data_IF_782907854944
#
_entry.id   IF_782907854944
#
_cell.length_a   1.000
_cell.length_b   1.000
_cell.length_c   1.000
_cell.angle_alpha   90.00
_cell.angle_beta   90.00
_cell.angle_gamma   90.00
#
_symmetry.space_group_name_H-M   'P 1'
#
loop_
_entity.id
_entity.type
_entity.pdbx_description
1 polymer ?
#
# COMPACT_ATOMS: atom_id res chain seq x y z
N UNK A 1 11.57 -2.88 -16.90
CA UNK A 1 11.32 -2.47 -15.52
C UNK A 1 11.49 -0.95 -15.03
N UNK A 2 10.30 -0.56 -14.69
CA UNK A 2 11.11 1.24 -14.31
C UNK A 2 11.44 1.62 -13.22
N UNK A 3 13.03 1.64 -12.82
CA UNK A 3 13.06 2.60 -11.57
C UNK A 3 13.69 3.90 -10.77
N UNK A 4 13.41 4.13 -9.96
CA UNK A 4 14.13 5.47 -9.64
C UNK A 4 15.07 6.32 -10.10
N UNK A 5 16.16 5.29 -10.89
CA UNK A 5 17.44 5.94 -11.26
C UNK A 5 17.18 6.23 -12.84
N UNK A 6 16.32 6.29 -13.33
CA UNK A 6 15.92 6.82 -14.65
C UNK A 6 15.45 8.05 -15.19
N UNK A 7 15.14 8.61 -13.90
CA UNK A 7 15.06 10.32 -13.42
C UNK A 7 15.95 10.65 -12.96
N UNK A 8 16.67 11.97 -13.93
CA UNK A 8 18.13 12.39 -13.56
C UNK A 8 17.86 13.82 -13.20
N UNK A 9 18.50 14.57 -12.59
CA UNK A 9 18.71 15.60 -11.98
C UNK A 9 18.23 17.15 -13.00
N UNK A 10 17.34 17.36 -13.38
CA UNK A 10 16.55 18.29 -11.91
C UNK A 10 15.04 17.55 -11.86
N UNK A 11 15.09 16.62 -12.51
CA UNK A 11 13.43 16.00 -12.49
C UNK A 11 14.03 14.54 -11.65
N UNK A 12 13.80 14.95 -10.36
CA UNK A 12 13.48 14.04 -9.21
C UNK A 12 12.28 13.06 -8.88
N UNK A 13 11.32 11.63 -9.15
CA UNK A 13 9.78 11.76 -8.64
C UNK A 13 9.74 12.03 -7.32
N UNK A 14 8.85 12.67 -7.37
CA UNK A 14 8.19 13.22 -5.57
C UNK A 14 7.19 12.32 -5.51
N UNK A 15 6.30 11.88 -6.08
CA UNK A 15 5.22 11.25 -5.77
C UNK A 15 4.51 9.95 -6.52
N UNK A 16 4.52 8.93 -6.10
CA UNK A 16 3.87 7.72 -7.57
C UNK A 16 3.01 7.31 -6.79
N UNK A 17 2.13 7.01 -7.22
CA UNK A 17 0.69 6.47 -7.05
C UNK A 17 0.63 5.40 -8.50
N UNK A 18 0.22 4.59 -7.25
CA UNK A 18 -0.23 3.07 -8.20
C UNK A 18 -1.79 2.98 -7.79
N UNK A 19 -2.32 2.82 -9.36
CA UNK A 19 -4.01 2.39 -9.18
C UNK A 19 -4.07 1.51 -10.36
N UNK A 20 -4.58 0.30 -8.96
CA UNK A 20 -4.83 -0.55 -9.41
C UNK A 20 -6.17 -1.00 -9.74
N UNK A 21 -6.45 -1.19 -11.15
CA UNK A 21 -7.83 -1.97 -11.81
C UNK A 21 -8.09 -3.57 -11.62
N UNK A 22 -8.92 -3.52 -11.30
CA UNK A 22 -9.25 -5.42 -11.36
C UNK A 22 -10.30 -5.53 -12.46
N UNK A 23 -10.23 -6.32 -13.62
CA UNK A 23 -10.64 -6.34 -15.01
C UNK A 23 -10.79 -7.53 -15.54
N UNK A 24 -12.13 -8.58 -15.36
CA UNK A 24 -12.33 -10.42 -15.95
C UNK A 24 -13.58 -9.80 -16.73
N UNK A 25 -13.96 -10.67 -17.88
CA UNK A 25 -14.64 -10.96 -18.72
C UNK A 25 -16.06 -11.95 -18.06
N UNK A 26 -15.49 -12.22 -16.84
CA UNK A 26 -16.26 -13.11 -15.95
C UNK A 26 -16.35 -12.93 -14.35
N UNK A 27 -16.81 -12.90 -13.58
CA UNK A 27 -16.90 -12.80 -12.13
C UNK A 27 -15.33 -12.58 -11.75
N UNK A 28 -15.21 -11.49 -10.57
CA UNK A 28 -13.98 -10.90 -10.31
C UNK A 28 -14.03 -11.93 -8.40
N UNK A 29 -13.65 -12.83 -8.47
CA UNK A 29 -13.35 -13.87 -7.28
C UNK A 29 -12.46 -12.78 -6.18
N UNK A 30 -12.54 -12.74 -4.97
CA UNK A 30 -11.57 -12.40 -3.99
C UNK A 30 -10.94 -13.72 -3.75
N UNK A 31 -9.32 -13.30 -3.27
CA UNK A 31 -9.31 -14.46 -2.98
C UNK A 31 -9.48 -14.70 -1.19
N UNK A 32 -9.56 -15.75 -1.00
CA UNK A 32 -10.37 -16.50 0.78
C UNK A 32 -8.69 -15.31 1.80
N UNK A 33 -7.92 -15.90 1.53
CA UNK A 33 -6.61 -15.43 2.32
C UNK A 33 -6.43 -13.69 2.49
N UNK A 34 -6.61 -13.41 1.04
CA UNK A 34 -6.77 -12.08 0.94
C UNK A 34 -8.11 -11.28 2.15
N UNK A 35 -9.23 -11.69 1.75
CA UNK A 35 -10.64 -11.54 2.64
C UNK A 35 -10.27 -11.59 3.94
N UNK A 36 -9.42 -12.86 4.36
CA UNK A 36 -9.49 -13.29 5.47
C UNK A 36 -8.43 -12.06 6.20
N UNK A 37 -7.04 -11.99 5.30
CA UNK A 37 -6.23 -11.05 5.84
C UNK A 37 -6.69 -9.40 6.34
N UNK A 38 -7.94 -9.46 5.41
CA UNK A 38 -8.22 -7.92 5.85
C UNK A 38 -9.55 -8.07 7.02
N UNK A 39 -10.53 -8.89 7.07
CA UNK A 39 -11.15 -9.09 8.66
C UNK A 39 -10.14 -8.80 9.93
N UNK A 40 -9.16 -9.63 9.63
CA UNK A 40 -7.97 -10.30 10.56
C UNK A 40 -7.55 -8.61 11.28
N UNK A 41 -6.41 -7.81 9.95
CA UNK A 41 -6.42 -6.68 9.92
C UNK A 41 -7.13 -5.38 10.81
N UNK A 42 -8.61 -5.21 10.36
CA UNK A 42 -9.69 -4.56 11.27
C UNK A 42 -9.24 -5.24 12.13
N UNK A 43 -9.93 -6.10 13.20
CA UNK A 43 -10.20 -6.72 14.02
C UNK A 43 -9.30 -6.74 15.49
N UNK A 44 -7.50 -6.47 14.93
CA UNK A 44 -6.60 -6.30 15.31
C UNK A 44 -5.98 -4.96 15.38
N UNK A 45 -6.92 -4.03 14.75
CA UNK A 45 -6.86 -2.71 14.56
C UNK A 45 -5.70 -2.06 15.70
N UNK A 46 -6.44 -1.85 16.54
CA UNK A 46 -5.81 -1.53 17.88
C UNK A 46 -4.81 -1.64 18.34
N UNK A 47 -4.55 -2.71 18.77
CA UNK A 47 -3.26 -3.93 19.24
C UNK A 47 -1.63 -3.44 18.14
N UNK A 48 -2.65 -3.38 16.95
CA UNK A 48 -1.88 -3.18 16.00
C UNK A 48 -0.86 -1.72 16.52
N UNK A 49 -1.76 -0.80 16.70
CA UNK A 49 -1.45 0.37 17.06
C UNK A 49 -0.24 0.82 17.87
N UNK A 50 -0.97 0.10 18.83
CA UNK A 50 -0.40 0.11 20.04
C UNK A 50 1.30 -0.88 20.10
N UNK A 51 1.48 -1.66 19.26
CA UNK A 51 2.75 -2.25 19.00
C UNK A 51 3.46 -1.40 18.12
N UNK A 52 2.92 -0.67 17.37
CA UNK A 52 3.51 0.68 16.15
C UNK A 52 3.84 1.32 17.18
N UNK A 53 2.92 2.14 17.91
CA UNK A 53 3.54 3.17 19.18
C UNK A 53 4.62 2.65 20.21
N UNK A 54 4.77 1.22 20.54
CA UNK A 54 5.80 0.74 21.87
C UNK A 54 6.84 0.27 21.04
N UNK A 55 7.22 0.46 19.72
CA UNK A 55 8.41 0.39 18.63
C UNK A 55 9.11 1.65 18.63
N UNK A 56 10.33 1.58 18.43
CA UNK A 56 11.35 3.08 18.19
C UNK A 56 10.86 3.44 17.06
N UNK A 57 10.90 5.03 17.20
CA UNK A 57 10.51 5.60 16.24
C UNK A 57 11.89 5.22 15.00
N UNK A 58 11.34 5.43 13.51
CA UNK A 58 12.78 5.04 13.32
C UNK A 58 12.30 6.73 12.08
N UNK A 59 13.34 6.79 11.53
CA UNK A 59 13.70 8.27 10.80
C UNK A 59 12.73 8.44 9.41
N UNK A 60 12.36 9.56 9.30
CA UNK A 60 11.33 9.48 7.99
C UNK A 60 12.52 9.85 6.81
N UNK A 61 11.92 9.62 5.71
CA UNK A 61 13.10 9.95 4.99
C UNK A 61 12.46 11.01 4.39
N UNK A 62 13.68 12.11 4.04
CA UNK A 62 14.06 13.02 3.13
C UNK A 62 13.67 12.66 2.04
N UNK A 63 12.22 13.33 1.65
CA UNK A 63 11.63 13.72 0.13
C UNK A 63 11.28 15.12 -0.35
N UNK A 64 12.69 15.21 -1.33
CA UNK A 64 12.18 17.08 -1.81
C UNK A 64 11.10 16.90 -2.61
N UNK A 65 11.07 18.52 -2.30
CA UNK A 65 9.15 19.10 -2.81
C UNK A 65 8.70 18.86 -1.99
N UNK A 66 7.38 18.85 -2.32
CA UNK A 66 6.14 19.37 -1.64
C UNK A 66 5.60 18.16 -1.10
N UNK A 67 4.55 18.16 0.53
CA UNK A 67 4.09 16.92 0.75
C UNK A 67 2.85 16.76 0.17
N UNK A 68 2.63 15.41 -0.42
CA UNK A 68 1.38 15.27 -1.04
C UNK A 68 0.22 15.75 -0.34
N UNK A 69 -0.51 16.14 -0.98
CA UNK A 69 -2.53 17.08 -0.05
C UNK A 69 -2.60 15.78 -0.17
N UNK A 70 -3.68 16.22 1.25
CA UNK A 70 -4.47 15.26 2.07
C UNK A 70 -5.48 15.02 0.42
N UNK A 71 -5.33 14.28 -0.19
CA UNK A 71 -6.58 13.99 -1.38
C UNK A 71 -7.62 13.68 -0.53
N UNK A 72 -8.77 13.24 -1.85
CA UNK A 72 -9.64 12.99 -0.88
C UNK A 72 -9.75 11.68 -1.18
N UNK A 73 -11.06 10.81 -0.25
CA UNK A 73 -10.67 9.28 -0.47
C UNK A 73 -11.28 8.70 -1.70
N UNK A 74 -12.03 9.60 -2.36
CA UNK A 74 -12.18 9.34 -3.40
C UNK A 74 -12.41 10.36 -4.89
N UNK A 75 -11.80 10.04 -5.88
CA UNK A 75 -11.36 10.81 -6.92
C UNK A 75 -11.49 10.05 -8.22
N UNK A 76 -11.76 11.58 -8.92
CA UNK A 76 -12.04 10.47 -10.72
C UNK A 76 -10.70 10.90 -11.32
N UNK A 77 -10.09 10.18 -11.84
CA UNK A 77 -8.87 10.71 -12.38
C UNK A 77 -9.06 10.54 -13.95
N UNK A 78 -9.28 11.86 -14.93
CA UNK A 78 -10.03 12.45 -15.88
C UNK A 78 -8.40 11.78 -16.88
N UNK A 79 -7.24 11.95 -16.30
CA UNK A 79 -6.53 11.15 -17.24
C UNK A 79 -6.52 9.64 -17.85
N UNK A 80 -6.88 8.64 -16.76
CA UNK A 80 -7.07 7.42 -17.04
C UNK A 80 -8.23 6.85 -17.05
N UNK A 81 -9.46 8.25 -17.06
CA UNK A 81 -10.92 7.31 -17.10
C UNK A 81 -11.26 6.69 -15.77
N UNK A 82 -10.95 6.42 -14.53
CA UNK A 82 -10.83 5.49 -13.68
C UNK A 82 -11.49 6.52 -12.14
N UNK A 83 -12.75 6.12 -11.70
CA UNK A 83 -12.47 6.20 -10.11
C UNK A 83 -11.74 5.52 -9.29
N UNK A 84 -11.09 6.53 -8.16
CA UNK A 84 -10.01 5.70 -7.45
C UNK A 84 -10.72 5.96 -6.27
N UNK A 85 -10.55 5.11 -5.09
CA UNK A 85 -10.52 4.83 -3.72
C UNK A 85 -8.62 4.78 -3.22
N UNK A 86 -8.80 5.70 -2.26
CA UNK A 86 -7.51 5.35 -1.34
C UNK A 86 -7.67 4.23 -0.55
N UNK A 87 -7.06 3.33 -0.81
CA UNK A 87 -6.72 1.95 0.23
C UNK A 87 -6.05 2.20 1.51
N UNK A 88 -6.47 1.92 2.57
CA UNK A 88 -5.40 1.51 3.67
C UNK A 88 -4.24 0.36 3.27
N UNK A 89 -3.89 0.38 2.59
CA UNK A 89 -2.62 -0.54 1.80
C UNK A 89 -1.78 -0.79 2.64
N UNK A 90 -1.32 -2.03 3.27
CA UNK A 90 -0.49 -2.63 3.33
C UNK A 90 1.41 -2.07 2.60
N UNK A 91 1.29 -2.16 1.20
CA UNK A 91 2.15 -1.80 0.35
C UNK A 91 2.73 -0.46 0.83
N UNK A 92 1.88 0.35 1.18
CA UNK A 92 2.40 1.67 1.07
C UNK A 92 3.32 2.10 2.28
N UNK A 93 2.91 1.26 3.06
CA UNK A 93 3.50 0.97 4.63
C UNK A 93 5.20 0.19 4.64
N UNK A 94 4.70 -0.57 3.80
CA UNK A 94 6.26 -1.28 3.29
C UNK A 94 7.25 -0.46 2.40
N UNK A 95 6.73 0.02 1.76
CA UNK A 95 7.24 1.01 0.69
C UNK A 95 7.87 2.24 2.09
N UNK A 96 7.41 2.74 2.36
CA UNK A 96 7.52 4.05 3.57
C UNK A 96 8.60 3.39 4.55
N UNK A 97 8.87 1.59 5.01
CA UNK A 97 9.21 1.01 5.83
C UNK A 97 10.58 1.35 5.11
N UNK A 98 11.15 0.87 3.43
CA UNK A 98 11.81 0.43 3.30
C UNK A 98 13.11 1.69 3.05
N UNK A 99 12.00 2.67 2.79
CA UNK A 99 13.00 3.90 2.29
C UNK A 99 13.15 4.85 3.84
N UNK A 100 12.52 4.43 4.74
CA UNK A 100 13.41 4.50 6.20
C UNK A 100 14.47 3.77 6.11
N UNK A 101 14.63 2.54 5.89
CA UNK A 101 15.81 1.89 6.02
C UNK A 101 16.84 2.31 5.39
N UNK A 102 16.47 2.68 4.02
CA UNK A 102 17.65 2.78 3.31
C UNK A 102 18.13 4.60 3.73
N UNK A 103 17.26 5.37 4.36
CA UNK A 103 17.88 6.60 5.26
C UNK A 103 18.69 6.28 6.70
N UNK A 104 18.46 4.99 7.01
CA UNK A 104 19.52 4.75 8.13
C UNK A 104 20.82 4.21 7.87
N UNK A 105 20.34 3.42 6.02
CA UNK A 105 21.59 2.47 6.13
C UNK A 105 22.04 3.58 4.64
N UNK A 106 22.88 4.55 4.89
CA UNK A 106 23.71 5.23 3.70
C UNK A 106 24.16 4.28 2.89
N UNK A 107 25.66 3.40 3.74
CA UNK A 107 26.38 2.59 2.92
C UNK A 107 25.81 1.09 2.38
N UNK A 108 24.45 0.95 2.21
CA UNK A 108 24.04 -0.34 2.06
C UNK A 108 23.63 -1.39 3.11
N UNK A 109 22.25 -2.34 3.22
CA UNK A 109 22.05 -3.02 4.22
C UNK A 109 23.85 -3.77 4.64
N UNK A 110 23.82 -4.02 5.87
CA UNK A 110 24.70 -5.29 5.76
C UNK A 110 24.77 -7.26 4.71
N UNK A 111 25.15 -7.22 4.44
CA UNK A 111 25.24 -8.47 3.47
C UNK A 111 25.98 -9.59 3.52
N UNK A 112 25.46 -10.79 3.40
CA UNK A 112 26.23 -12.12 3.82
C UNK A 112 27.77 -12.24 2.77
N UNK A 113 28.15 -11.68 2.20
CA UNK A 113 29.49 -11.23 2.15
C UNK A 113 29.90 -10.45 2.60
N UNK A 114 31.28 -10.84 3.35
CA UNK A 114 32.51 -9.99 3.40
C UNK A 114 33.37 -9.32 2.79
N UNK A 115 33.01 -9.53 1.30
CA UNK A 115 34.30 -8.96 0.37
C UNK A 115 33.84 -7.65 0.00
N UNK A 116 35.20 -6.51 0.41
CA UNK A 116 35.10 -4.93 -0.15
C UNK A 116 34.56 -5.04 -1.00
N UNK A 117 34.80 -5.70 -2.14
CA UNK A 117 34.35 -5.16 -3.23
C UNK A 117 33.26 -5.15 -3.59
N UNK A 118 32.36 -5.88 -3.11
CA UNK A 118 30.57 -5.80 -3.00
C UNK A 118 30.22 -5.46 -2.12
N UNK A 119 30.71 -4.52 -0.83
CA UNK A 119 31.09 -3.44 -0.02
C UNK A 119 30.11 -2.04 -0.75
N UNK A 120 31.34 -1.96 -1.79
CA UNK A 120 31.67 -0.73 -2.13
C UNK A 120 30.46 -0.35 -3.62
N UNK A 121 30.35 -1.83 -4.43
CA UNK A 121 29.15 -1.71 -5.42
C UNK A 121 28.04 -1.78 -4.66
N UNK A 122 27.94 -2.20 -3.32
CA UNK A 122 26.81 -1.89 -3.01
C UNK A 122 25.89 -0.59 -2.21
N UNK A 123 27.57 0.52 -1.88
CA UNK A 123 27.03 1.68 -1.61
C UNK A 123 26.84 2.46 -2.57
N UNK A 124 27.61 2.23 -3.75
CA UNK A 124 27.33 2.92 -5.18
C UNK A 124 25.69 2.98 -5.49
N UNK A 125 24.90 1.07 -5.45
CA UNK A 125 23.98 1.48 -5.61
C UNK A 125 22.95 2.14 -4.76
N UNK A 126 23.36 1.86 -3.54
CA UNK A 126 22.40 2.27 -2.44
C UNK A 126 21.90 4.19 -2.73
N UNK A 127 22.82 4.45 -2.67
CA UNK A 127 23.16 6.25 -2.96
C UNK A 127 22.71 6.61 -3.76
N UNK A 128 22.13 6.13 -5.45
CA UNK A 128 21.34 5.94 -6.60
C UNK A 128 19.92 5.68 -6.28
N UNK A 129 19.43 4.96 -4.94
CA UNK A 129 17.97 5.42 -5.27
C UNK A 129 17.36 6.72 -4.36
N UNK A 130 16.63 7.38 -4.61
CA UNK A 130 15.76 8.25 -4.80
C UNK A 130 14.62 8.08 -4.37
N UNK A 131 14.43 8.61 -2.83
CA UNK A 131 13.06 8.71 -2.49
C UNK A 131 12.17 9.40 -3.15
N UNK A 132 10.53 8.24 -2.97
CA UNK A 132 9.19 9.06 -2.90
C UNK A 132 8.23 9.12 -2.43
N UNK A 133 7.01 9.74 -2.54
CA UNK A 133 5.94 9.66 -2.13
C UNK A 133 5.46 8.57 -3.14
N UNK A 134 4.93 7.27 -1.96
CA UNK A 134 4.09 6.38 -2.79
C UNK A 134 2.95 6.26 -1.87
N UNK A 135 1.85 5.88 -2.85
CA UNK A 135 0.71 5.80 -2.48
C UNK A 135 -0.32 4.65 -3.56
N UNK A 136 -0.99 3.85 -2.77
CA UNK A 136 -2.26 2.61 -3.33
C UNK A 136 -3.49 3.18 -3.69
N UNK A 137 -3.73 3.23 -4.58
CA UNK A 137 -5.25 3.60 -4.84
C UNK A 137 -6.11 1.52 -6.00
N UNK A 138 -7.15 1.51 -5.12
CA UNK A 138 -8.14 0.71 -6.27
C UNK A 138 -8.99 1.23 -6.65
N UNK A 139 -9.01 1.27 -7.69
CA UNK A 139 -9.25 1.63 -9.17
C UNK A 139 -10.79 1.04 -9.56
N UNK A 140 -11.75 1.64 -10.81
CA UNK A 140 -12.47 1.08 -11.07
C UNK A 140 -13.48 1.88 -12.30
N UNK A 141 -13.45 1.27 -13.38
CA UNK A 141 -14.10 1.95 -14.58
C UNK A 141 -15.59 2.44 -14.30
N UNK A 142 -16.58 1.20 -13.82
CA UNK A 142 -18.11 1.44 -13.08
C UNK A 142 -17.78 2.25 -12.15
N UNK A 143 -18.86 3.36 -11.38
CA UNK A 143 -18.84 3.39 -10.60
C UNK A 143 -19.90 2.35 -9.36
N UNK A 144 -20.55 1.69 -9.86
CA UNK A 144 -21.53 0.17 -9.11
C UNK A 144 -20.59 -0.48 -8.43
N UNK A 145 -18.80 -0.60 -9.18
CA UNK A 145 -18.09 -1.57 -8.85
C UNK A 145 -17.59 -0.67 -7.63
N UNK A 146 -17.07 0.88 -7.50
CA UNK A 146 -16.74 1.58 -6.28
C UNK A 146 -17.79 0.76 -5.28
N UNK A 147 -19.24 1.63 -5.31
CA UNK A 147 -19.98 1.48 -4.29
C UNK A 147 -19.92 -0.14 -3.74
N UNK A 148 -19.56 -1.37 -4.62
CA UNK A 148 -19.26 -2.66 -4.12
C UNK A 148 -18.06 -2.75 -3.66
N UNK A 149 -16.86 -2.25 -3.76
CA UNK A 149 -15.99 -1.67 -2.45
C UNK A 149 -16.18 -1.28 -1.37
N UNK A 150 -16.68 -0.06 -1.94
CA UNK A 150 -16.98 0.99 -0.23
C UNK A 150 -17.89 -0.56 0.49
N UNK A 151 -19.10 -0.84 0.15
CA UNK A 151 -19.69 -1.82 0.69
C UNK A 151 -18.66 -2.57 1.41
N UNK A 152 -18.30 -3.07 0.52
CA UNK A 152 -17.58 -4.42 1.22
C UNK A 152 -16.40 -3.79 2.27
N UNK A 153 -15.75 -2.68 2.21
CA UNK A 153 -15.09 -1.91 3.45
C UNK A 153 -15.69 -1.85 4.42
N UNK A 154 -16.52 -1.35 4.51
CA UNK A 154 -18.13 -0.99 5.45
C UNK A 154 -18.05 -2.46 6.32
N UNK A 155 -18.86 -3.15 5.43
CA UNK A 155 -19.34 -4.37 6.16
C UNK A 155 -17.53 -4.99 7.03
N UNK A 156 -16.69 -5.40 6.53
CA UNK A 156 -15.58 -5.99 7.06
C UNK A 156 -14.94 -4.50 8.58
N UNK A 157 -15.58 -3.37 8.29
CA UNK A 157 -15.51 -2.32 9.22
C UNK A 157 -16.16 -3.01 10.80
N UNK A 158 -17.24 -2.82 10.65
CA UNK A 158 -18.44 -3.12 11.76
C UNK A 158 -18.19 -4.24 12.09
N UNK A 159 -18.27 -5.23 10.90
CA UNK A 159 -18.66 -6.87 11.67
C UNK A 159 -17.18 -7.42 11.95
N UNK A 160 -15.94 -6.99 11.63
CA UNK A 160 -14.66 -7.12 11.88
C UNK A 160 -14.59 -7.13 13.17
N UNK A 161 -15.12 -6.14 13.78
CA UNK A 161 -14.61 -5.97 15.18
C UNK A 161 -14.79 -7.03 16.66
N UNK A 162 -16.09 -7.52 16.48
CA UNK A 162 -17.15 -8.13 17.25
C UNK A 162 -16.63 -9.67 16.94
N UNK A 163 -16.67 -10.62 17.55
CA UNK A 163 -16.23 -12.03 17.46
C UNK A 163 -17.03 -13.02 17.09
N UNK A 164 -18.67 -12.51 16.85
CA UNK A 164 -19.49 -13.66 16.54
C UNK A 164 -19.78 -12.81 14.91
N UNK A 165 -19.65 -11.57 14.53
CA UNK A 165 -19.87 -10.68 13.38
C UNK A 165 -18.68 -11.12 12.71
N UNK A 166 -17.34 -11.19 13.35
CA UNK A 166 -16.15 -11.68 12.58
C UNK A 166 -16.57 -13.20 12.10
N UNK A 167 -16.94 -14.26 12.64
CA UNK A 167 -17.13 -15.59 12.23
C UNK A 167 -17.91 -15.52 11.36
N UNK A 168 -19.30 -14.42 11.17
CA UNK A 168 -20.27 -14.89 10.15
C UNK A 168 -19.13 -14.07 8.65
N UNK A 169 -18.47 -12.92 8.88
CA UNK A 169 -17.94 -12.81 7.77
C UNK A 169 -16.62 -13.85 7.41
N UNK A 170 -16.20 -14.49 8.39
CA UNK A 170 -15.27 -15.59 7.91
C UNK A 170 -16.12 -17.30 6.81
N UNK A 171 -17.06 -17.58 7.41
CA UNK A 171 -17.73 -18.43 7.50
C UNK A 171 -18.68 -18.05 5.97
N UNK A 172 -19.25 -16.87 6.00
CA UNK A 172 -19.70 -16.71 4.65
C UNK A 172 -19.14 -15.62 3.83
N UNK A 173 -18.08 -15.87 3.31
CA UNK A 173 -17.18 -14.94 2.88
C UNK A 173 -18.16 -13.99 1.32
N UNK A 174 -18.39 -15.20 0.72
CA UNK A 174 -19.38 -14.82 -0.73
C UNK A 174 -20.49 -13.47 -0.37
N UNK A 175 -21.70 -13.82 1.19
CA UNK A 175 -22.31 -12.77 1.12
C UNK A 175 -21.91 -11.41 1.27
N UNK A 176 -20.75 -11.08 1.70
CA UNK A 176 -20.43 -9.88 1.84
C UNK A 176 -19.24 -9.02 0.72
N UNK A 177 -18.78 -9.78 -0.54
CA UNK A 177 -18.54 -9.51 -1.14
C UNK A 177 -18.97 -8.63 -2.75
N UNK A 178 -19.40 -7.83 -2.58
CA UNK A 178 -20.41 -6.92 -2.78
C UNK A 178 -20.09 -6.17 -4.76
N UNK A 179 -19.01 -6.88 -4.87
CA UNK A 179 -18.45 -6.14 -6.18
C UNK A 179 -18.26 -7.36 -7.20
N UNK A 180 -18.69 -8.32 -7.20
CA UNK A 180 -19.08 -9.43 -8.28
C UNK A 180 -20.25 -8.98 -8.77
N UNK A 181 -19.98 -8.41 -9.90
CA UNK A 181 -20.52 -7.97 -11.25
C UNK A 181 -20.04 -8.66 -12.57
#
# INVERSE_FOLDING_TARGET
MFNSRQWVSPAAPNRVEAYLSLESDKNIAGDFGTFESAVLGVANANKLVELRRSRPKRARPTIPGPLPPKGSTIEHQKQIGLWAIKLPSTDATVVRRTLSILTENPNGLEGGSKDPKYAEKRSSFWSTIKHAHFGVKIATKNLLGMIGIIATGISIGHLGSFSFERWLLLKFPSFFQFWRV
#
